data_IF_965489722401
#
_entry.id   IF_965489722401
#
_cell.length_a   1.000
_cell.length_b   1.000
_cell.length_c   1.000
_cell.angle_alpha   90.00
_cell.angle_beta   90.00
_cell.angle_gamma   90.00
#
_symmetry.space_group_name_H-M   'P 1'
#
loop_
_entity.id
_entity.type
_entity.pdbx_description
1 polymer ?
#
# COMPACT_ATOMS: atom_id res chain seq x y z
N UNK A 1 47.78 -0.23 26.22
CA UNK A 1 48.09 -0.30 24.74
C UNK A 1 46.53 0.19 24.20
N UNK A 2 46.51 0.80 23.41
CA UNK A 2 44.98 1.42 22.90
C UNK A 2 45.14 1.18 21.30
N UNK A 3 43.68 0.89 21.13
CA UNK A 3 42.72 0.63 19.97
C UNK A 3 42.73 -0.72 18.70
N UNK A 4 41.99 -1.46 18.90
CA UNK A 4 41.13 -1.98 17.76
C UNK A 4 40.15 -1.77 17.34
N UNK A 5 39.46 -1.18 16.29
CA UNK A 5 38.64 -0.73 15.16
C UNK A 5 37.24 -1.19 15.59
N UNK A 6 36.56 0.09 15.87
CA UNK A 6 35.10 0.13 15.86
C UNK A 6 35.39 -0.40 14.18
N UNK A 7 34.49 -1.42 13.98
CA UNK A 7 34.21 -1.76 12.52
C UNK A 7 33.06 -0.83 11.81
N UNK A 8 32.92 0.02 11.69
CA UNK A 8 31.78 0.97 11.14
C UNK A 8 31.32 0.04 9.77
N UNK A 9 30.38 -1.36 10.53
CA UNK A 9 29.58 -2.09 8.95
C UNK A 9 28.64 -0.81 8.28
N UNK A 10 29.32 0.07 7.72
CA UNK A 10 28.79 1.03 6.40
C UNK A 10 28.50 0.09 5.63
N UNK A 11 27.44 -1.16 5.92
CA UNK A 11 26.53 -1.03 4.64
C UNK A 11 26.05 -0.86 4.00
N UNK A 12 26.99 0.40 3.35
CA UNK A 12 25.96 1.45 1.82
C UNK A 12 24.87 -0.17 1.75
N UNK A 13 23.61 0.27 2.48
CA UNK A 13 21.95 0.19 1.77
C UNK A 13 22.44 0.83 0.34
N UNK A 14 23.12 -0.22 -0.95
CA UNK A 14 22.69 0.61 -1.98
C UNK A 14 21.51 0.96 -2.30
N UNK A 15 21.27 2.17 -2.05
CA UNK A 15 19.77 2.72 -2.12
C UNK A 15 19.60 2.32 -3.96
N UNK A 16 18.48 1.20 -3.79
CA UNK A 16 17.99 1.05 -4.99
C UNK A 16 16.97 2.12 -5.57
N UNK A 17 17.99 2.80 -6.02
CA UNK A 17 17.23 4.58 -6.79
C UNK A 17 16.14 4.10 -7.36
N UNK A 18 15.19 4.29 -6.46
CA UNK A 18 13.94 4.01 -7.09
C UNK A 18 13.64 4.38 -8.27
N UNK A 19 12.82 3.48 -9.12
CA UNK A 19 12.72 4.12 -11.12
C UNK A 19 11.93 5.22 -11.02
N UNK A 20 11.62 6.45 -9.38
CA UNK A 20 10.96 7.23 -10.06
C UNK A 20 11.87 8.39 -9.39
N UNK A 21 13.54 8.08 -8.98
CA UNK A 21 14.34 8.85 -8.17
C UNK A 21 14.65 10.09 -9.75
N UNK A 22 14.18 9.41 -10.84
CA UNK A 22 14.77 10.37 -12.15
C UNK A 22 13.87 11.35 -12.33
N UNK A 23 12.58 11.53 -11.91
CA UNK A 23 11.00 11.72 -12.60
C UNK A 23 11.41 13.31 -11.78
N UNK A 24 10.67 14.33 -12.51
CA UNK A 24 10.59 15.80 -12.58
C UNK A 24 9.78 15.86 -11.29
N UNK A 25 9.85 16.68 -9.95
CA UNK A 25 9.18 16.70 -8.35
C UNK A 25 7.68 16.51 -9.17
N UNK A 26 7.45 18.11 -10.15
CA UNK A 26 5.84 17.85 -10.58
C UNK A 26 5.35 16.60 -10.89
N UNK A 27 5.88 15.46 -11.69
CA UNK A 27 5.29 14.44 -12.26
C UNK A 27 5.20 13.66 -11.10
N UNK A 28 6.25 13.25 -10.44
CA UNK A 28 6.07 12.75 -9.15
C UNK A 28 5.34 13.30 -8.30
N UNK A 29 4.79 14.51 -7.85
CA UNK A 29 3.96 14.80 -7.00
C UNK A 29 2.38 14.53 -7.78
N UNK A 30 2.17 14.70 -8.77
CA UNK A 30 1.11 14.70 -9.62
C UNK A 30 0.62 12.87 -9.52
N UNK A 31 1.39 11.78 -9.77
CA UNK A 31 1.56 10.43 -9.51
C UNK A 31 1.57 9.83 -8.47
N UNK A 32 2.10 10.56 -6.97
CA UNK A 32 1.47 10.76 -6.06
C UNK A 32 0.55 10.62 -5.33
N UNK A 33 -0.35 11.77 -5.57
CA UNK A 33 -1.23 12.53 -5.77
C UNK A 33 -2.55 11.17 -5.53
N UNK A 34 -2.19 10.74 -7.51
CA UNK A 34 -2.92 9.91 -8.23
C UNK A 34 -2.67 8.46 -7.24
N UNK A 35 -1.53 7.85 -7.03
CA UNK A 35 -1.92 6.93 -6.40
C UNK A 35 -2.34 6.98 -4.54
N UNK A 36 -2.28 7.74 -3.97
CA UNK A 36 -3.04 7.88 -2.79
C UNK A 36 -4.63 8.20 -3.03
N UNK A 37 -5.11 8.75 -3.83
CA UNK A 37 -6.14 8.40 -4.22
C UNK A 37 -6.90 6.50 -4.83
N UNK A 38 -6.02 6.45 -5.55
CA UNK A 38 -6.40 4.90 -6.14
C UNK A 38 -6.50 3.51 -4.41
N UNK A 39 -5.05 4.25 -3.74
CA UNK A 39 -5.09 3.69 -2.67
C UNK A 39 -6.60 3.61 -1.74
N UNK A 40 -6.99 4.77 -1.38
CA UNK A 40 -8.22 5.02 -0.65
C UNK A 40 -9.83 4.48 -0.90
N UNK A 41 -9.03 4.58 -2.33
CA UNK A 41 -10.52 3.79 -3.42
C UNK A 41 -10.50 2.11 -2.83
N UNK A 42 -9.26 1.90 -2.98
CA UNK A 42 -9.20 -0.05 -2.84
C UNK A 42 -9.56 -0.03 -1.42
N UNK A 43 -8.76 0.70 -0.15
CA UNK A 43 -9.24 0.66 1.48
C UNK A 43 -10.97 0.39 1.50
N UNK A 44 -11.47 1.36 0.67
CA UNK A 44 -13.06 1.58 0.83
C UNK A 44 -13.62 0.41 0.19
N UNK A 45 -12.88 -0.25 -1.05
CA UNK A 45 -13.46 -1.80 -1.24
C UNK A 45 -13.02 -2.42 -1.05
N UNK A 46 -12.35 -2.83 -0.30
CA UNK A 46 -11.52 -4.32 0.77
C UNK A 46 -12.42 -3.86 1.93
N UNK A 47 -12.90 -2.80 2.44
CA UNK A 47 -13.38 -2.67 3.87
C UNK A 47 -14.95 -3.57 3.57
N UNK A 48 -15.48 -3.21 2.49
CA UNK A 48 -16.85 -3.73 2.01
C UNK A 48 -16.87 -4.88 1.67
N UNK A 49 -15.83 -5.58 1.06
CA UNK A 49 -15.22 -6.94 0.98
C UNK A 49 -15.35 -7.77 2.24
N UNK A 50 -14.65 -7.23 3.39
CA UNK A 50 -14.35 -7.65 4.43
C UNK A 50 -15.98 -7.76 5.14
N UNK A 51 -16.63 -6.33 5.73
CA UNK A 51 -17.79 -6.73 5.83
C UNK A 51 -18.47 -7.66 5.56
N UNK A 52 -18.57 -7.88 4.70
CA UNK A 52 -19.93 -8.66 3.34
C UNK A 52 -19.29 -10.30 4.13
N UNK A 53 -17.63 -10.71 3.98
CA UNK A 53 -17.47 -12.13 4.48
C UNK A 53 -17.59 -12.10 6.07
N UNK A 54 -17.35 -10.96 7.01
CA UNK A 54 -17.71 -11.19 8.31
C UNK A 54 -19.44 -11.33 8.73
N UNK A 55 -20.18 -10.61 8.01
CA UNK A 55 -21.15 -11.19 8.47
C UNK A 55 -21.87 -12.40 7.59
N UNK A 56 -21.53 -12.99 6.49
CA UNK A 56 -21.68 -14.09 6.13
C UNK A 56 -21.17 -14.90 6.67
N UNK A 57 -19.75 -15.11 7.75
CA UNK A 57 -19.72 -16.20 8.41
C UNK A 57 -20.45 -16.46 9.82
N UNK A 58 -20.95 -14.88 9.99
CA UNK A 58 -21.71 -15.23 11.44
C UNK A 58 -22.85 -15.56 11.20
N UNK A 59 -23.59 -15.93 9.82
CA UNK A 59 -24.51 -16.47 9.22
C UNK A 59 -24.83 -17.86 8.92
N UNK A 60 -25.23 -19.02 10.00
CA UNK A 60 -24.85 -20.36 9.82
C UNK A 60 -26.39 -21.20 8.57
N UNK A 61 -26.25 -19.85 7.63
CA UNK A 61 -27.73 -20.88 6.61
C UNK A 61 -26.76 -20.45 5.24
N UNK A 62 -25.45 -19.43 5.67
CA UNK A 62 -24.55 -19.38 4.41
C UNK A 62 -23.42 -20.84 4.30
N UNK A 63 -23.78 -21.05 3.00
CA UNK A 63 -23.11 -22.44 2.25
C UNK A 63 -21.42 -22.00 2.39
N UNK A 64 -20.77 -23.21 3.00
CA UNK A 64 -19.44 -23.19 2.87
C UNK A 64 -18.84 -22.67 1.58
N UNK A 65 -19.44 -22.96 0.53
CA UNK A 65 -18.82 -22.16 -0.77
C UNK A 65 -18.78 -20.95 -1.11
N UNK A 66 -20.08 -20.32 -0.76
CA UNK A 66 -20.01 -18.96 -0.99
C UNK A 66 -19.00 -18.26 0.30
N UNK A 67 -18.85 -18.78 1.52
CA UNK A 67 -17.51 -18.41 2.61
C UNK A 67 -16.58 -18.24 1.74
N UNK A 68 -16.01 -19.70 1.14
CA UNK A 68 -15.00 -19.84 0.44
C UNK A 68 -14.53 -18.59 -0.92
N UNK A 69 -15.52 -18.57 -1.30
CA UNK A 69 -15.36 -17.24 -2.16
C UNK A 69 -15.20 -16.24 -2.20
N UNK A 70 -15.70 -15.80 -1.08
CA UNK A 70 -15.47 -14.61 -0.09
C UNK A 70 -14.23 -13.92 0.23
N UNK A 71 -13.72 -15.16 1.43
CA UNK A 71 -12.45 -15.48 1.45
C UNK A 71 -11.31 -15.30 0.85
N UNK A 72 -11.55 -15.94 -0.53
CA UNK A 72 -10.77 -15.96 -1.62
C UNK A 72 -10.94 -14.43 -2.36
N UNK A 73 -11.99 -14.03 -2.18
CA UNK A 73 -11.67 -12.42 -2.93
C UNK A 73 -11.02 -11.64 -2.08
N UNK A 74 -10.93 -11.70 -0.66
CA UNK A 74 -10.66 -11.21 0.54
C UNK A 74 -8.98 -11.02 0.03
N UNK A 75 -8.71 -12.45 0.16
CA UNK A 75 -7.05 -12.56 -0.33
C UNK A 75 -6.84 -12.04 -1.73
N UNK A 76 -7.12 -12.11 -2.54
CA UNK A 76 -6.94 -11.47 -3.88
C UNK A 76 -6.88 -10.23 -3.77
N UNK A 77 -7.89 -9.45 -3.23
CA UNK A 77 -7.68 -7.46 -2.84
C UNK A 77 -6.58 -7.29 -2.12
N UNK A 78 -6.37 -8.13 -0.95
CA UNK A 78 -5.31 -7.86 -0.16
C UNK A 78 -4.03 -7.41 -0.94
N UNK A 79 -3.59 -8.63 -1.59
CA UNK A 79 -2.42 -8.71 -2.33
C UNK A 79 -2.49 -7.75 -3.64
N UNK A 80 -3.05 -7.82 -4.22
CA UNK A 80 -3.66 -5.80 -4.92
C UNK A 80 -3.17 -4.78 -3.93
N UNK A 81 -3.74 -5.19 -3.30
CA UNK A 81 -3.76 -3.65 -2.36
C UNK A 81 -2.23 -3.29 -1.47
N UNK A 82 -1.51 -4.45 -0.94
CA UNK A 82 -0.48 -4.64 -0.70
C UNK A 82 0.67 -3.87 -1.71
N UNK A 83 0.49 -4.83 -3.33
CA UNK A 83 1.32 -4.34 -4.27
C UNK A 83 1.50 -2.90 -4.57
N UNK A 84 0.04 -2.24 -4.42
CA UNK A 84 -0.39 -0.62 -4.92
C UNK A 84 0.29 -0.03 -3.66
N UNK A 85 0.11 -0.74 -2.21
CA UNK A 85 0.68 0.25 -1.32
C UNK A 85 2.27 0.17 -1.07
N UNK A 86 3.09 -0.63 -1.60
CA UNK A 86 4.31 -0.59 -2.27
C UNK A 86 4.78 0.47 -3.20
N UNK A 87 3.83 -0.10 -4.15
CA UNK A 87 4.14 1.27 -5.22
C UNK A 87 4.42 2.39 -4.88
N UNK A 88 3.29 3.06 -3.80
CA UNK A 88 3.00 4.43 -3.34
C UNK A 88 4.20 4.63 -2.86
N UNK A 89 4.23 3.86 -1.75
CA UNK A 89 5.80 4.25 -0.92
C UNK A 89 6.98 4.79 -1.35
N UNK A 90 7.36 3.96 -2.77
CA UNK A 90 8.45 3.94 -3.51
C UNK A 90 8.64 5.21 -4.16
N UNK A 91 7.07 5.59 -4.69
CA UNK A 91 6.60 6.98 -5.25
C UNK A 91 6.94 8.46 -3.82
N UNK A 92 6.72 8.06 -2.40
CA UNK A 92 6.61 8.96 -1.51
C UNK A 92 7.73 8.81 -1.06
N UNK A 93 8.94 7.76 -1.20
CA UNK A 93 10.14 7.89 -1.24
C UNK A 93 11.15 9.06 -1.64
N UNK A 94 10.50 8.95 -2.95
CA UNK A 94 11.09 9.83 -4.11
C UNK A 94 10.86 10.95 -4.40
N UNK A 95 9.84 11.35 -3.69
CA UNK A 95 8.80 12.85 -3.60
C UNK A 95 9.87 13.12 -2.28
N UNK A 96 9.64 12.30 -1.23
CA UNK A 96 10.58 13.50 -0.42
C UNK A 96 9.81 14.01 0.95
N UNK A 97 7.89 13.85 0.71
CA UNK A 97 7.08 14.14 1.52
C UNK A 97 5.85 13.63 0.62
N UNK A 98 4.54 13.32 1.72
CA UNK A 98 3.05 13.58 1.35
C UNK A 98 2.34 14.09 1.34
N UNK A 99 2.31 14.93 0.07
CA UNK A 99 1.41 16.20 -0.73
C UNK A 99 -0.17 15.89 0.18
N UNK A 100 -0.55 16.83 -0.24
CA UNK A 100 -1.75 17.18 0.03
C UNK A 100 -2.53 16.61 -0.99
N UNK A 101 -3.87 15.61 -0.76
CA UNK A 101 -4.94 15.46 -1.44
C UNK A 101 -6.27 15.41 -0.96
N UNK A 102 -6.67 16.05 -1.83
CA UNK A 102 -8.46 16.59 -1.20
C UNK A 102 -8.87 15.40 -0.73
N UNK A 103 -9.86 15.57 0.65
CA UNK A 103 -10.54 14.63 0.67
C UNK A 103 -11.74 14.50 -0.32
N UNK A 104 -11.95 13.03 -0.56
CA UNK A 104 -12.84 12.61 -1.07
C UNK A 104 -14.58 13.33 -0.99
N UNK A 105 -15.15 14.41 -0.97
CA UNK A 105 -16.18 15.06 -0.56
C UNK A 105 -17.18 13.21 -0.49
N UNK A 106 -17.78 12.86 0.44
CA UNK A 106 -18.47 11.77 0.03
C UNK A 106 -20.09 13.01 -0.15
N UNK A 107 -20.17 13.59 -0.87
CA UNK A 107 -21.96 14.44 -0.99
C UNK A 107 -23.23 12.59 -1.36
#
# INVERSE_FOLDING_TARGET
MNKASSSDANGREKERESRFSSMQQSKLEALAVSAILEHRLLIAADEAVYEEWARATADPSISAAVLKSLQEEYVARQKKSEVQQEELSEIIDALGYVPEVPLDKHE
#
